data_IF_298038329466
#
_entry.id   IF_298038329466
#
_cell.length_a   1.000
_cell.length_b   1.000
_cell.length_c   1.000
_cell.angle_alpha   90.00
_cell.angle_beta   90.00
_cell.angle_gamma   90.00
#
_symmetry.space_group_name_H-M   'P 1'
#
loop_
_entity.id
_entity.type
_entity.pdbx_description
1 polymer ?
#
# COMPACT_ATOMS: atom_id res chain seq x y z
N UNK A 1 -66.31 68.74 -27.85
CA UNK A 1 -65.24 67.98 -27.16
C UNK A 1 -65.11 67.03 -26.36
N UNK A 2 -64.58 65.98 -26.83
CA UNK A 2 -65.01 64.39 -26.51
C UNK A 2 -64.21 64.00 -25.42
N UNK A 3 -64.52 63.29 -23.99
CA UNK A 3 -63.40 63.06 -23.46
C UNK A 3 -63.72 61.44 -23.25
N UNK A 4 -62.92 60.29 -23.85
CA UNK A 4 -62.93 58.98 -24.10
C UNK A 4 -61.85 58.84 -22.43
N UNK A 5 -62.33 58.29 -21.62
CA UNK A 5 -62.08 57.70 -20.52
C UNK A 5 -61.91 56.28 -20.74
N UNK A 6 -61.10 55.66 -20.76
CA UNK A 6 -60.20 53.53 -20.95
C UNK A 6 -60.37 53.17 -19.65
N UNK A 7 -61.02 52.87 -18.77
CA UNK A 7 -60.19 51.76 -18.21
C UNK A 7 -59.71 50.68 -18.40
N UNK A 8 -58.88 50.32 -18.04
CA UNK A 8 -58.08 49.06 -18.73
C UNK A 8 -57.89 48.51 -16.62
N UNK A 9 -58.45 47.14 -17.15
CA UNK A 9 -58.51 45.94 -15.79
C UNK A 9 -57.41 45.27 -16.10
N UNK A 10 -56.63 45.39 -15.11
CA UNK A 10 -55.36 44.52 -15.17
C UNK A 10 -55.98 42.69 -14.52
N UNK A 11 -55.68 42.08 -14.99
CA UNK A 11 -55.80 40.87 -14.53
C UNK A 11 -54.80 39.94 -13.84
N UNK A 12 -54.99 39.71 -12.82
CA UNK A 12 -53.99 38.85 -11.76
C UNK A 12 -54.20 37.32 -12.24
N UNK A 13 -52.98 37.08 -12.41
CA UNK A 13 -52.89 35.64 -13.24
C UNK A 13 -51.89 34.94 -11.77
N UNK A 14 -52.97 34.01 -10.80
CA UNK A 14 -52.58 32.87 -10.09
C UNK A 14 -51.39 31.96 -10.84
N UNK A 15 -50.28 32.59 -10.31
CA UNK A 15 -48.84 31.32 -10.66
C UNK A 15 -48.95 30.53 -9.79
N UNK A 16 -49.36 29.03 -9.98
CA UNK A 16 -49.38 28.35 -9.17
C UNK A 16 -47.89 27.41 -8.93
N UNK A 17 -47.09 27.52 -7.65
CA UNK A 17 -45.83 27.37 -7.92
C UNK A 17 -46.29 25.99 -7.36
N UNK A 18 -45.93 24.82 -8.11
CA UNK A 18 -45.66 23.79 -7.96
C UNK A 18 -44.05 23.52 -7.47
N UNK A 19 -43.93 22.78 -6.32
CA UNK A 19 -42.57 22.61 -5.33
C UNK A 19 -41.75 21.54 -6.08
N UNK A 20 -40.96 21.83 -6.77
CA UNK A 20 -39.97 20.46 -7.27
C UNK A 20 -40.18 19.90 -6.28
N UNK A 21 -40.37 18.28 -6.71
CA UNK A 21 -40.24 17.20 -5.85
C UNK A 21 -38.68 16.99 -5.39
N UNK A 22 -38.41 17.14 -4.03
CA UNK A 22 -37.13 16.45 -3.73
C UNK A 22 -36.39 15.14 -4.65
N UNK A 23 -36.05 15.50 -5.37
CA UNK A 23 -35.01 14.16 -5.67
C UNK A 23 -34.68 13.14 -5.11
N UNK A 24 -34.95 12.00 -4.59
CA UNK A 24 -34.37 11.09 -3.39
C UNK A 24 -32.80 10.81 -3.71
N UNK A 25 -32.33 11.40 -2.79
CA UNK A 25 -30.55 10.99 -2.56
C UNK A 25 -30.39 10.04 -3.22
N UNK A 26 -29.66 9.76 -4.10
CA UNK A 26 -28.74 8.24 -4.14
C UNK A 26 -28.46 7.81 -2.67
N UNK A 27 -28.76 6.87 -2.28
CA UNK A 27 -28.51 5.90 -1.10
C UNK A 27 -26.49 6.02 -1.19
N UNK A 28 -25.98 5.89 -0.10
CA UNK A 28 -24.55 6.10 0.08
C UNK A 28 -24.26 4.94 -0.57
N UNK A 29 -23.74 4.41 -1.78
CA UNK A 29 -23.11 3.47 -2.37
C UNK A 29 -21.87 2.91 -1.62
N UNK A 30 -21.94 2.27 -0.81
CA UNK A 30 -20.63 1.83 0.42
C UNK A 30 -19.66 1.27 -1.18
N UNK A 31 -18.12 1.68 -0.77
CA UNK A 31 -17.35 1.27 -1.31
C UNK A 31 -16.92 0.16 -1.70
N UNK A 32 -16.60 -0.67 -2.52
CA UNK A 32 -16.60 -2.23 -2.74
C UNK A 32 -15.25 -2.52 -2.30
N UNK A 33 -14.90 -3.97 -1.88
CA UNK A 33 -13.76 -4.54 -1.00
C UNK A 33 -12.59 -4.55 -1.73
N UNK A 34 -12.67 -4.36 -3.19
CA UNK A 34 -11.36 -4.66 -3.91
C UNK A 34 -11.57 -3.64 -5.42
N UNK A 35 -10.00 -3.44 -5.60
CA UNK A 35 -10.04 -2.95 -7.03
C UNK A 35 -11.07 -3.85 -7.93
N UNK A 36 -10.83 -5.00 -8.27
CA UNK A 36 -11.62 -5.74 -8.93
C UNK A 36 -13.71 -5.58 -8.53
N UNK A 37 -13.82 -5.48 -7.15
CA UNK A 37 -15.34 -5.02 -7.01
C UNK A 37 -15.19 -3.67 -7.67
N UNK A 38 -14.51 -2.52 -8.04
CA UNK A 38 -14.98 -1.24 -8.64
C UNK A 38 -14.67 -0.94 -9.72
N UNK A 39 -13.88 -2.55 -10.43
CA UNK A 39 -14.14 -2.45 -11.65
C UNK A 39 -15.19 -2.92 -12.37
N UNK A 40 -15.68 -3.77 -11.46
CA UNK A 40 -17.35 -4.57 -11.64
C UNK A 40 -18.55 -3.63 -11.50
N UNK A 41 -18.16 -2.71 -10.83
CA UNK A 41 -19.32 -1.71 -10.66
C UNK A 41 -19.06 -0.41 -11.60
N UNK A 42 -17.79 -0.17 -11.90
CA UNK A 42 -17.60 0.97 -12.57
C UNK A 42 -16.55 0.36 -13.48
N UNK A 43 -17.30 -0.05 -14.89
CA UNK A 43 -15.72 0.03 -16.11
C UNK A 43 -15.58 0.64 -16.51
N UNK A 44 -15.53 1.53 -16.39
CA UNK A 44 -14.57 3.27 -16.80
C UNK A 44 -13.03 3.10 -15.97
N UNK A 45 -13.26 2.70 -14.88
CA UNK A 45 -12.46 2.74 -13.19
C UNK A 45 -11.20 2.59 -13.53
N UNK A 46 -10.06 3.73 -13.90
CA UNK A 46 -8.63 3.10 -14.59
C UNK A 46 -7.97 3.18 -12.81
N UNK A 47 -6.95 2.99 -13.22
CA UNK A 47 -5.39 2.91 -12.12
C UNK A 47 -5.67 3.93 -11.89
N UNK A 48 -5.69 4.51 -10.13
CA UNK A 48 -5.16 5.11 -9.14
C UNK A 48 -5.65 4.99 -7.77
N UNK A 49 -5.62 6.28 -6.83
CA UNK A 49 -6.01 5.94 -5.66
C UNK A 49 -7.39 5.53 -5.15
N UNK A 50 -8.05 4.91 -4.29
CA UNK A 50 -9.21 4.50 -4.27
C UNK A 50 -9.61 4.27 -2.45
N UNK A 51 -10.63 4.06 -1.88
CA UNK A 51 -10.60 3.24 -0.91
C UNK A 51 -11.72 2.64 -0.64
N UNK A 52 -11.25 1.35 -0.02
CA UNK A 52 -11.92 -0.09 -0.23
C UNK A 52 -12.60 -0.06 1.05
N UNK A 53 -13.71 -0.47 1.14
CA UNK A 53 -14.77 -0.85 2.38
C UNK A 53 -14.30 -2.77 2.39
N UNK A 54 -13.94 -2.80 3.65
CA UNK A 54 -13.40 -4.35 3.63
C UNK A 54 -15.16 -5.38 4.46
N UNK A 55 -15.52 -4.07 5.00
CA UNK A 55 -16.94 -4.84 5.77
C UNK A 55 -16.20 -4.36 7.43
N UNK A 56 -15.26 -4.57 7.57
CA UNK A 56 -14.24 -4.27 9.01
C UNK A 56 -13.40 -3.23 9.07
N UNK A 57 -13.32 -2.59 7.81
CA UNK A 57 -12.55 -1.53 7.42
C UNK A 57 -12.89 -0.68 6.49
N UNK A 58 -12.22 0.59 6.24
CA UNK A 58 -12.17 1.58 5.58
C UNK A 58 -10.40 1.15 4.93
N UNK A 59 -10.00 1.20 3.57
CA UNK A 59 -8.65 1.06 3.35
C UNK A 59 -8.37 1.91 2.46
N UNK A 60 -7.32 2.42 2.48
CA UNK A 60 -6.77 3.75 0.94
C UNK A 60 -5.62 2.69 0.33
N UNK A 61 -6.15 2.73 -0.92
CA UNK A 61 -5.25 1.47 -1.89
C UNK A 61 -4.96 2.66 -3.10
N UNK A 62 -4.18 2.02 -3.86
CA UNK A 62 -3.81 2.45 -5.62
C UNK A 62 -3.84 1.20 -5.74
N UNK A 63 -5.52 0.80 -6.84
CA UNK A 63 -5.40 0.21 -7.59
C UNK A 63 -4.99 0.21 -8.65
N UNK A 64 -3.91 -1.12 -8.90
CA UNK A 64 -3.16 -1.27 -10.04
C UNK A 64 -3.84 -2.13 -12.07
N UNK A 65 -3.59 -2.41 -12.98
CA UNK A 65 -4.24 -3.18 -13.77
C UNK A 65 -5.86 -3.05 -13.56
N UNK A 66 -6.45 -2.05 -13.58
CA UNK A 66 -7.96 -1.68 -13.71
C UNK A 66 -8.46 -2.36 -14.63
N UNK A 67 -8.02 -2.12 -15.44
CA UNK A 67 -8.34 -2.95 -17.11
C UNK A 67 -8.12 -4.01 -17.24
N UNK A 68 -7.24 -5.15 -16.35
CA UNK A 68 -6.65 -5.96 -17.04
C UNK A 68 -7.14 -7.24 -14.99
N UNK A 69 -6.42 -7.17 -14.40
CA UNK A 69 -6.50 -7.99 -13.12
C UNK A 69 -5.98 -7.45 -11.95
N UNK A 70 -7.29 -6.26 -11.86
CA UNK A 70 -6.97 -5.07 -10.80
C UNK A 70 -6.64 -5.73 -9.24
N UNK A 71 -5.31 -5.00 -8.87
CA UNK A 71 -4.71 -5.62 -7.91
C UNK A 71 -4.56 -4.03 -6.45
N UNK A 72 -4.49 -4.35 -5.74
CA UNK A 72 -4.41 -3.20 -4.56
C UNK A 72 -2.93 -3.20 -3.96
N UNK A 73 -2.27 -1.93 -4.01
CA UNK A 73 -1.11 -1.44 -3.42
C UNK A 73 -1.15 -0.16 -2.54
N UNK A 74 -0.06 -0.04 -1.72
CA UNK A 74 0.67 0.81 -0.82
C UNK A 74 1.31 1.81 -1.80
N UNK A 75 0.74 2.94 -2.06
CA UNK A 75 2.21 4.39 -2.30
C UNK A 75 3.31 4.99 -1.17
N UNK A 76 4.45 4.24 -1.76
CA UNK A 76 4.98 4.83 -0.80
C UNK A 76 5.95 6.06 -0.71
N UNK A 77 6.08 6.72 0.50
CA UNK A 77 6.40 8.21 -0.15
C UNK A 77 8.08 8.15 0.32
N UNK A 78 8.49 7.77 1.03
CA UNK A 78 9.59 7.64 1.58
C UNK A 78 10.72 6.16 0.58
N UNK A 79 12.57 6.80 1.52
CA UNK A 79 13.15 5.40 0.94
C UNK A 79 12.86 3.85 1.22
N UNK A 80 12.25 2.54 0.71
CA UNK A 80 12.00 2.20 0.62
C UNK A 80 12.95 0.54 -0.02
N UNK A 81 14.04 0.11 0.48
CA UNK A 81 14.86 -1.02 0.10
C UNK A 81 14.84 -2.30 0.98
N UNK A 82 15.75 -3.04 0.48
CA UNK A 82 16.27 -4.48 0.60
C UNK A 82 17.43 -4.84 0.14
N UNK A 83 18.14 -4.95 0.79
CA UNK A 83 19.60 -5.09 0.37
C UNK A 83 20.30 -6.60 0.80
N UNK A 84 21.16 -7.09 -0.32
CA UNK A 84 21.66 -8.47 0.34
C UNK A 84 23.19 -8.00 -0.58
N UNK A 85 24.34 -8.05 0.87
CA UNK A 85 25.12 -6.95 0.96
C UNK A 85 26.40 -8.16 0.31
N UNK A 86 27.03 -7.36 -0.87
CA UNK A 86 28.50 -9.01 -1.10
C UNK A 86 29.02 -8.43 -0.59
N UNK A 87 30.02 -9.61 -0.45
CA UNK A 87 31.16 -10.22 0.84
C UNK A 87 31.13 -11.91 1.04
N UNK A 88 32.22 -11.87 1.02
CA UNK A 88 32.34 -13.64 2.06
C UNK A 88 31.81 -14.28 0.82
N UNK A 89 31.03 -15.14 1.80
CA UNK A 89 30.72 -16.66 0.51
C UNK A 89 29.58 -15.79 -0.37
N UNK A 90 29.32 -14.71 -0.60
CA UNK A 90 28.69 -14.18 -1.26
C UNK A 90 28.87 -12.94 -2.48
N UNK A 91 30.74 -13.54 -3.44
CA UNK A 91 31.21 -12.66 -4.10
C UNK A 91 30.14 -11.46 -5.04
N UNK A 92 30.49 -10.60 -5.24
CA UNK A 92 30.13 -9.79 -6.54
C UNK A 92 29.43 -8.50 -6.17
N UNK A 93 28.57 -7.61 -6.24
CA UNK A 93 28.17 -6.48 -6.29
C UNK A 93 26.93 -6.39 -5.22
N UNK A 94 26.60 -5.61 -4.40
CA UNK A 94 25.20 -5.64 -3.51
C UNK A 94 24.19 -5.44 -4.40
N UNK A 95 23.31 -6.51 -4.10
CA UNK A 95 21.63 -6.92 -4.60
C UNK A 95 21.20 -5.56 -3.77
N UNK A 96 20.52 -4.55 -4.45
CA UNK A 96 19.63 -4.01 -3.81
C UNK A 96 18.34 -3.73 -4.74
N UNK A 97 17.42 -3.75 -3.99
CA UNK A 97 15.82 -4.01 -4.69
C UNK A 97 15.27 -2.13 -3.82
N UNK A 98 14.45 -1.40 -4.70
CA UNK A 98 13.92 -0.30 -4.31
C UNK A 98 12.60 -0.22 -4.68
N UNK A 99 11.68 0.01 -3.63
CA UNK A 99 10.40 0.26 -3.71
C UNK A 99 9.67 1.18 -3.70
N UNK A 100 8.22 1.54 -4.71
CA UNK A 100 7.62 2.75 -4.96
C UNK A 100 6.57 2.59 -4.59
N UNK A 101 5.94 1.18 -4.60
CA UNK A 101 4.69 0.80 -4.41
C UNK A 101 4.73 -0.68 -3.71
N UNK A 102 3.80 -1.10 -2.77
CA UNK A 102 3.79 -3.13 -2.46
C UNK A 102 2.67 -3.26 -2.50
N UNK A 103 2.54 -4.42 -2.65
CA UNK A 103 0.91 -5.43 -2.85
C UNK A 103 0.67 -5.28 -1.49
N UNK A 104 -1.04 -5.03 -1.53
CA UNK A 104 -1.61 -5.22 0.20
C UNK A 104 -2.46 -5.76 -0.57
N UNK A 105 -3.12 -7.12 0.79
CA UNK A 105 -4.27 -7.13 1.12
C UNK A 105 -4.70 -6.97 2.12
N UNK A 106 -5.83 -6.48 1.86
CA UNK A 106 -7.00 -5.35 2.48
C UNK A 106 -7.48 -5.80 3.70
N UNK A 107 -7.83 -7.00 3.47
CA UNK A 107 -8.69 -7.69 4.09
C UNK A 107 -7.77 -8.27 5.31
N UNK A 108 -6.34 -8.65 5.48
CA UNK A 108 -5.97 -8.89 6.28
C UNK A 108 -4.67 -7.99 6.82
N UNK A 109 -4.68 -6.71 6.02
CA UNK A 109 -3.25 -5.54 6.23
C UNK A 109 -1.94 -6.22 6.32
N UNK A 110 -1.97 -6.88 5.53
CA UNK A 110 -0.76 -7.85 4.93
C UNK A 110 0.13 -7.47 3.39
N UNK A 111 1.38 -7.35 3.50
CA UNK A 111 1.75 -6.80 2.18
C UNK A 111 2.52 -8.35 1.78
N UNK A 112 2.03 -8.55 0.51
CA UNK A 112 3.09 -9.66 -0.51
C UNK A 112 4.30 -8.63 -0.30
N UNK A 113 5.51 -9.33 -0.13
CA UNK A 113 7.22 -9.09 0.49
C UNK A 113 7.49 -9.74 -1.28
N UNK A 114 7.12 -10.53 -2.00
CA UNK A 114 7.53 -10.97 -3.08
C UNK A 114 7.28 -10.34 -4.05
N UNK A 115 6.10 -9.75 -4.02
CA UNK A 115 5.84 -8.46 -5.20
C UNK A 115 6.22 -7.48 -5.80
N UNK A 116 7.21 -7.96 -6.69
CA UNK A 116 8.58 -6.83 -7.37
C UNK A 116 7.76 -5.90 -8.48
N UNK A 117 6.24 -5.76 -8.98
CA UNK A 117 5.99 -5.09 -9.54
C UNK A 117 6.23 -3.80 -9.73
N UNK A 118 5.98 -2.78 -8.51
CA UNK A 118 6.90 -1.36 -8.48
C UNK A 118 8.25 -1.67 -7.60
N UNK A 119 8.89 -2.79 -8.11
CA UNK A 119 10.19 -2.53 -7.61
C UNK A 119 11.38 -2.59 -8.25
N UNK A 120 12.52 -2.11 -8.33
CA UNK A 120 13.60 -2.23 -9.21
C UNK A 120 14.78 -2.22 -8.14
N UNK A 121 15.61 -3.14 -8.86
CA UNK A 121 16.86 -3.94 -8.52
C UNK A 121 18.17 -3.72 -9.20
N UNK A 122 19.08 -3.73 -8.74
CA UNK A 122 20.41 -3.43 -9.29
C UNK A 122 22.07 -4.13 -8.38
N UNK A 123 22.37 -4.42 -9.47
CA UNK A 123 23.95 -5.31 -8.48
C UNK A 123 23.52 -7.07 -9.35
N UNK A 124 24.44 -7.70 -8.67
CA UNK A 124 24.05 -9.28 -8.57
C UNK A 124 25.54 -9.80 -7.93
N UNK A 125 24.89 -11.26 -7.47
CA UNK A 125 25.93 -11.77 -6.46
C UNK A 125 25.54 -13.33 -6.58
N UNK A 126 26.73 -13.87 -5.85
CA UNK A 126 26.31 -15.43 -6.10
C UNK A 126 26.43 -16.11 -4.86
N UNK A 127 25.52 -16.79 -3.99
CA UNK A 127 25.55 -17.25 -2.89
C UNK A 127 25.22 -18.97 -3.96
N UNK A 128 26.51 -19.72 -3.30
CA UNK A 128 26.81 -21.12 -4.14
C UNK A 128 26.56 -20.98 -5.69
N UNK A 129 25.52 -21.84 -6.00
CA UNK A 129 25.38 -21.75 -7.50
C UNK A 129 23.92 -21.03 -7.95
N UNK A 130 23.74 -20.10 -6.41
CA UNK A 130 22.43 -19.31 -6.58
C UNK A 130 23.07 -18.09 -7.30
N UNK A 131 22.40 -17.33 -8.76
CA UNK A 131 23.19 -16.22 -8.68
C UNK A 131 21.43 -14.75 -8.80
N UNK A 132 22.03 -14.39 -6.93
CA UNK A 132 20.69 -13.39 -6.67
C UNK A 132 20.84 -11.90 -7.60
N UNK A 133 19.82 -11.69 -8.19
CA UNK A 133 19.49 -10.50 -8.30
C UNK A 133 18.58 -9.33 -8.28
N UNK A 134 17.74 -9.80 -6.82
CA UNK A 134 17.06 -9.13 -6.26
C UNK A 134 16.50 -9.63 -5.05
N UNK A 135 15.99 -8.68 -4.38
CA UNK A 135 15.89 -8.93 -2.44
C UNK A 135 13.93 -8.61 -2.27
N UNK A 136 13.47 -9.35 -1.88
CA UNK A 136 11.91 -9.35 -1.13
C UNK A 136 11.81 -7.99 -0.04
N UNK A 137 10.81 -7.38 -0.48
CA UNK A 137 10.31 -6.15 0.50
C UNK A 137 10.65 -6.39 1.96
N UNK A 138 10.95 -5.82 2.90
CA UNK A 138 11.35 -5.56 4.49
C UNK A 138 12.73 -6.75 4.47
N UNK A 139 13.28 -6.99 3.56
CA UNK A 139 14.52 -8.08 3.81
C UNK A 139 16.15 -7.47 3.96
N UNK A 140 16.93 -8.27 4.79
CA UNK A 140 18.38 -7.24 4.95
C UNK A 140 19.04 -9.03 5.00
N UNK A 141 20.01 -9.47 3.98
CA UNK A 141 21.07 -10.05 4.12
C UNK A 141 22.39 -10.15 3.96
N UNK A 142 23.65 -10.77 4.67
CA UNK A 142 25.10 -10.87 4.02
C UNK A 142 25.40 -12.16 4.26
N UNK A 143 26.20 -12.39 3.85
CA UNK A 143 27.39 -13.66 3.93
C UNK A 143 28.70 -13.27 4.21
N UNK A 144 28.75 -12.55 5.16
CA UNK A 144 30.30 -11.73 4.97
C UNK A 144 30.85 -12.03 6.91
N UNK A 145 30.21 -12.85 7.65
CA UNK A 145 30.12 -13.13 9.21
C UNK A 145 30.06 -11.42 10.08
N UNK A 146 29.38 -10.90 9.50
CA UNK A 146 28.84 -9.55 9.82
C UNK A 146 27.10 -9.44 9.71
N UNK A 147 26.65 -8.58 10.24
CA UNK A 147 25.35 -8.57 9.98
C UNK A 147 25.06 -6.75 8.72
N UNK A 148 26.32 -7.08 7.94
CA UNK A 148 26.27 -5.58 6.68
C UNK A 148 25.18 -5.74 5.61
N UNK A 149 24.39 -6.69 5.88
CA UNK A 149 22.70 -6.68 4.94
C UNK A 149 22.48 -5.44 5.46
N UNK A 150 21.42 -4.65 4.78
CA UNK A 150 20.83 -3.44 4.97
C UNK A 150 19.45 -3.53 4.39
N UNK A 151 18.36 -2.60 4.99
CA UNK A 151 16.89 -2.57 4.48
C UNK A 151 16.39 -1.77 5.43
N UNK A 152 15.41 -1.58 4.62
CA UNK A 152 14.45 0.18 5.11
C UNK A 152 13.57 -0.45 4.71
N UNK A 153 11.71 -0.70 5.99
CA UNK A 153 10.75 -0.24 5.47
C UNK A 153 10.26 1.02 5.89
N UNK A 154 9.44 2.39 5.32
CA UNK A 154 9.22 3.60 5.96
C UNK A 154 7.81 3.81 5.25
N UNK A 155 6.95 3.46 6.39
CA UNK A 155 5.31 3.37 5.93
C UNK A 155 5.16 4.95 6.13
N UNK A 156 6.16 5.82 6.28
CA UNK A 156 6.01 7.72 6.59
C UNK A 156 4.83 8.53 5.81
N UNK A 157 3.80 9.00 5.37
CA UNK A 157 2.95 9.46 5.07
C UNK A 157 2.00 8.62 4.01
N UNK A 158 1.88 7.33 5.04
CA UNK A 158 1.13 6.17 4.52
C UNK A 158 -0.36 6.41 5.09
N UNK A 159 -1.07 5.61 5.35
CA UNK A 159 -2.23 5.58 6.51
C UNK A 159 -1.81 4.13 7.42
N UNK A 160 -0.84 3.75 7.44
CA UNK A 160 -0.30 2.16 7.67
C UNK A 160 0.94 2.65 8.68
N UNK A 161 0.77 1.62 10.01
CA UNK A 161 2.01 1.39 10.86
C UNK A 161 2.23 0.11 10.85
N UNK A 162 3.57 -0.20 10.87
CA UNK A 162 4.19 -1.27 11.07
C UNK A 162 3.18 -2.00 12.31
N UNK A 163 3.40 -3.55 12.10
CA UNK A 163 2.65 -4.22 13.20
C UNK A 163 3.18 -5.69 13.18
N UNK A 164 4.06 -5.83 12.33
CA UNK A 164 4.89 -7.21 12.32
C UNK A 164 6.22 -7.59 13.70
N UNK A 165 6.69 -8.39 13.86
CA UNK A 165 8.30 -8.41 14.50
C UNK A 165 8.65 -9.07 13.20
N UNK A 166 10.44 -9.02 13.40
CA UNK A 166 11.87 -9.78 12.82
C UNK A 166 11.95 -10.86 13.19
N UNK A 167 12.39 -11.97 12.38
CA UNK A 167 13.01 -12.88 12.98
C UNK A 167 14.37 -12.90 11.48
N UNK A 168 15.28 -13.52 12.75
CA UNK A 168 16.97 -13.85 12.19
C UNK A 168 17.07 -15.55 11.84
N UNK A 169 17.44 -15.17 10.62
CA UNK A 169 17.65 -16.61 10.40
C UNK A 169 18.70 -16.88 8.97
N UNK A 170 19.08 -18.08 9.12
CA UNK A 170 20.33 -18.55 8.24
C UNK A 170 21.25 -19.28 9.09
N UNK A 171 22.52 -19.66 8.53
CA UNK A 171 23.65 -19.99 9.27
C UNK A 171 24.44 -19.37 9.96
N UNK A 172 24.74 -19.42 11.28
CA UNK A 172 25.54 -18.57 12.46
C UNK A 172 24.78 -17.11 12.05
N UNK A 173 24.12 -16.55 11.79
CA UNK A 173 22.95 -15.61 11.73
C UNK A 173 23.01 -14.33 12.62
N UNK A 174 22.67 -13.14 12.28
CA UNK A 174 22.57 -12.13 13.16
C UNK A 174 22.17 -10.73 12.62
N UNK A 175 21.49 -9.87 13.12
CA UNK A 175 20.17 -8.86 12.93
C UNK A 175 19.92 -8.57 13.82
N UNK A 176 19.04 -6.96 13.37
CA UNK A 176 18.60 -6.07 14.32
C UNK A 176 17.21 -5.29 13.15
N UNK A 177 16.65 -5.50 14.44
CA UNK A 177 15.46 -4.15 13.53
C UNK A 177 15.57 -3.35 14.34
N UNK A 178 15.33 -2.34 13.64
CA UNK A 178 15.49 -0.97 14.71
C UNK A 178 14.17 0.03 14.24
N UNK A 179 13.23 -0.42 14.68
CA UNK A 179 11.85 0.37 14.74
C UNK A 179 11.29 1.40 15.50
N UNK A 180 11.46 2.64 14.43
CA UNK A 180 10.69 3.82 15.20
C UNK A 180 9.69 3.72 16.09
N UNK A 181 10.03 4.60 16.61
CA UNK A 181 9.40 5.38 18.44
C UNK A 181 7.74 5.18 17.89
N UNK A 182 6.98 5.78 16.66
CA UNK A 182 5.64 5.62 16.52
C UNK A 182 5.33 4.86 14.79
N UNK A 183 6.12 3.40 15.30
CA UNK A 183 6.06 2.19 14.42
C UNK A 183 5.41 2.66 12.94
N UNK A 184 6.06 3.56 12.45
CA UNK A 184 6.42 3.50 10.86
C UNK A 184 7.44 3.51 9.85
N UNK A 185 8.59 3.22 10.54
CA UNK A 185 9.82 3.05 9.90
C UNK A 185 10.47 1.82 10.74
N UNK A 186 11.11 0.55 9.81
CA UNK A 186 12.14 -0.06 10.68
C UNK A 186 13.62 -0.12 9.50
N UNK A 187 14.48 0.44 10.77
CA UNK A 187 16.07 -0.11 9.58
C UNK A 187 16.70 -1.21 10.14
N UNK A 188 16.81 -1.91 9.00
CA UNK A 188 17.19 -3.44 9.34
C UNK A 188 18.72 -4.00 8.77
N UNK A 189 19.05 -4.37 9.75
CA UNK A 189 20.35 -4.90 9.37
C UNK A 189 20.33 -6.71 9.32
N UNK A 190 20.79 -7.32 8.83
CA UNK A 190 21.07 -9.06 9.06
C UNK A 190 22.21 -9.56 8.14
N UNK A 191 22.20 -10.54 8.61
CA UNK A 191 23.61 -11.30 8.04
C UNK A 191 24.40 -12.27 8.56
N UNK A 192 25.77 -12.22 9.06
CA UNK A 192 26.42 -13.48 9.53
C UNK A 192 26.92 -14.52 9.03
N UNK A 193 27.16 -15.99 9.16
CA UNK A 193 28.11 -16.38 7.95
C UNK A 193 26.75 -17.12 7.14
N UNK A 194 25.98 -16.31 6.32
CA UNK A 194 24.99 -16.05 5.27
C UNK A 194 23.46 -16.69 6.39
N UNK A 195 23.06 -15.55 7.18
CA UNK A 195 22.29 -15.06 7.71
C UNK A 195 21.56 -13.95 7.14
N UNK A 196 20.34 -13.64 7.30
CA UNK A 196 19.41 -13.01 7.12
C UNK A 196 18.39 -12.16 7.86
N UNK A 197 17.72 -11.00 7.96
CA UNK A 197 16.29 -10.77 8.83
C UNK A 197 15.19 -10.50 7.89
N UNK A 198 14.11 -10.75 8.40
CA UNK A 198 13.24 -10.68 7.67
C UNK A 198 11.72 -10.34 8.19
N UNK A 199 10.70 -10.03 8.06
CA UNK A 199 9.41 -10.04 8.62
C UNK A 199 8.88 -11.58 9.47
N UNK A 200 7.97 -11.71 10.21
CA UNK A 200 7.95 -12.79 10.45
C UNK A 200 6.80 -13.29 9.75
N UNK A 201 6.13 -14.49 9.21
CA UNK A 201 6.74 -15.73 9.97
C UNK A 201 8.07 -15.69 9.29
N UNK A 202 9.02 -17.21 9.62
CA UNK A 202 10.65 -17.69 9.42
C UNK A 202 10.31 -17.79 7.68
N UNK A 203 10.82 -17.18 7.08
CA UNK A 203 11.28 -17.10 5.34
C UNK A 203 12.20 -17.78 5.19
N UNK A 204 12.70 -18.86 4.08
CA UNK A 204 14.32 -19.85 4.04
C UNK A 204 14.62 -19.01 2.98
N UNK A 205 16.07 -18.36 2.61
CA UNK A 205 16.64 -17.94 1.96
C UNK A 205 16.29 -16.79 1.13
N UNK A 206 15.41 -15.95 1.90
CA UNK A 206 14.69 -14.50 0.78
C UNK A 206 15.79 -14.27 0.02
N UNK A 207 15.66 -14.26 -1.30
CA UNK A 207 16.24 -13.87 -2.43
C UNK A 207 15.55 -14.32 -3.70
N UNK A 208 15.98 -13.32 -4.52
CA UNK A 208 14.92 -14.01 -5.98
C UNK A 208 13.25 -14.09 -5.68
N UNK A 209 12.36 -13.24 -4.80
CA UNK A 209 11.39 -13.99 -4.83
C UNK A 209 10.50 -14.34 -6.02
N UNK A 210 9.27 -15.49 -5.49
CA UNK A 210 8.63 -15.80 -6.24
C UNK A 210 7.04 -16.32 -5.79
N UNK A 211 6.18 -15.99 -6.69
CA UNK A 211 4.79 -16.50 -6.33
C UNK A 211 4.25 -15.07 -5.01
N UNK A 212 3.37 -15.25 -4.60
CA UNK A 212 2.87 -14.18 -3.54
C UNK A 212 3.06 -14.87 -2.29
N UNK A 213 3.57 -13.98 -1.40
CA UNK A 213 4.00 -14.11 -0.40
C UNK A 213 3.72 -12.93 0.54
N UNK A 214 2.01 -13.34 1.01
CA UNK A 214 1.48 -11.74 2.17
C UNK A 214 2.12 -11.96 3.91
N UNK A 215 3.18 -11.56 4.02
CA UNK A 215 3.99 -11.78 5.39
C UNK A 215 3.94 -10.36 6.28
N UNK A 216 4.38 -9.41 5.64
CA UNK A 216 4.32 -7.77 6.25
C UNK A 216 3.02 -7.81 7.23
N UNK A 217 3.02 -7.99 8.53
CA UNK A 217 2.24 -7.30 8.56
C UNK A 217 1.44 -6.31 9.49
N UNK A 218 0.77 -5.15 8.55
CA UNK A 218 0.13 -3.44 9.39
C UNK A 218 -0.97 -3.39 9.80
N UNK A 219 -0.64 -2.01 10.67
CA UNK A 219 -2.42 -1.84 11.24
C UNK A 219 -2.49 -0.55 11.02
N UNK A 220 -4.01 0.06 10.80
CA UNK A 220 -4.08 1.45 10.60
C UNK A 220 -3.68 2.20 11.39
N UNK A 221 -2.99 3.64 10.72
CA UNK A 221 -2.29 4.46 11.59
C UNK A 221 -3.49 5.25 12.16
N UNK A 222 -3.03 6.44 13.13
CA UNK A 222 -4.05 7.71 13.52
C UNK A 222 -3.96 8.54 12.34
N UNK A 223 -5.38 9.13 12.28
CA UNK A 223 -5.91 9.57 11.30
C UNK A 223 -6.95 10.93 11.80
N UNK A 224 -6.64 12.06 11.01
CA UNK A 224 -8.30 12.57 11.61
C UNK A 224 -8.78 13.39 10.41
N UNK A 225 -10.07 14.12 10.80
CA UNK A 225 -11.20 14.69 10.20
C UNK A 225 -10.93 14.21 8.36
N UNK A 226 -9.94 15.15 8.17
CA UNK A 226 -9.64 15.55 7.17
C UNK A 226 -8.95 14.30 6.35
N UNK A 227 -7.99 12.98 6.77
CA UNK A 227 -7.94 12.25 6.42
C UNK A 227 -8.87 11.05 5.65
N UNK A 228 -10.03 11.14 6.98
CA UNK A 228 -11.54 10.57 6.44
C UNK A 228 -12.10 10.97 5.19
N UNK A 229 -11.77 12.25 5.35
CA UNK A 229 -12.89 13.12 3.63
C UNK A 229 -11.97 12.65 2.88
N UNK A 230 -10.62 12.61 2.49
CA UNK A 230 -10.18 12.68 1.70
C UNK A 230 -10.09 10.86 1.21
N UNK A 231 -10.67 10.24 1.64
CA UNK A 231 -10.28 8.74 1.82
C UNK A 231 -9.12 8.02 1.49
N UNK A 232 -8.24 9.10 2.85
CA UNK A 232 -7.19 8.82 3.23
C UNK A 232 -6.42 7.64 4.31
N UNK A 233 -7.32 7.61 5.40
CA UNK A 233 -7.65 7.15 6.40
C UNK A 233 -7.90 5.89 6.33
N UNK A 234 -7.18 4.89 6.87
CA UNK A 234 -7.09 3.15 7.20
C UNK A 234 -8.17 3.22 8.60
N UNK A 235 -9.21 3.05 8.48
CA UNK A 235 -10.06 3.55 9.75
C UNK A 235 -10.91 1.98 10.05
N UNK A 236 -10.67 1.45 11.35
CA UNK A 236 -11.35 -0.05 11.70
C UNK A 236 -12.98 0.68 12.02
N UNK A 237 -13.39 -0.04 11.37
CA UNK A 237 -15.31 -0.34 11.41
C UNK A 237 -15.79 -0.97 12.47
N UNK A 238 -16.31 -0.23 13.25
CA UNK A 238 -17.42 -1.29 14.77
C UNK A 238 -17.75 -2.69 14.37
#
# INVERSE_FOLDING_TARGET
MIRRIIAVAAALALAVAVAPSAAAQPAPTIPPSSCAGIRALLPIAGDGNYTLNTGTRLVPVYCHDMAGTPREYITLGAANFSQYTAGGAAPGTNVRTTFTRVRLNPATLTVDINDLTFATSTGTLNQGSTVVTSMPYGVAYSCDSTPSGVGRVDLTGTAFLLADTYQVGGFNASGSAAVSPDNRAVDLAGGGFCGWITPAPFIYNPSNPSGPDFHLELACGPYNLIDVLLGRACVTLP
#
